data_IF_373706140759
#
_entry.id   IF_373706140759
#
_cell.length_a   1.000
_cell.length_b   1.000
_cell.length_c   1.000
_cell.angle_alpha   90.00
_cell.angle_beta   90.00
_cell.angle_gamma   90.00
#
_symmetry.space_group_name_H-M   'P 1'
#
loop_
_entity.id
_entity.type
_entity.pdbx_description
1 polymer ?
#
# COMPACT_ATOMS: atom_id res chain seq x y z
N UNK A 1 -4.94 -8.95 -3.87
CA UNK A 1 -4.80 -8.70 -2.72
C UNK A 1 -2.75 -8.81 -2.11
N UNK A 2 -2.22 -7.67 -1.68
CA UNK A 2 -1.18 -7.88 -0.99
C UNK A 2 -0.85 -7.19 0.35
N UNK A 3 -0.50 -8.13 0.99
CA UNK A 3 0.12 -7.86 2.55
C UNK A 3 1.72 -8.20 2.74
N UNK A 4 1.72 -6.78 3.31
CA UNK A 4 3.19 -6.22 3.85
C UNK A 4 3.11 -5.55 5.19
N UNK A 5 4.66 -5.75 5.61
CA UNK A 5 5.23 -5.01 6.42
C UNK A 5 5.97 -4.17 6.35
N UNK A 6 6.11 -2.74 7.10
CA UNK A 6 7.07 -2.27 7.31
C UNK A 6 7.84 -2.21 8.85
N UNK A 7 9.21 -1.93 8.86
CA UNK A 7 9.99 -1.60 10.50
C UNK A 7 8.42 -0.98 11.40
N UNK A 8 9.07 -1.32 12.88
CA UNK A 8 8.61 -0.73 14.38
C UNK A 8 7.99 0.57 13.78
N UNK A 9 7.35 1.43 13.75
CA UNK A 9 6.62 2.44 13.49
C UNK A 9 5.66 3.00 15.08
N UNK A 10 6.08 4.15 14.93
CA UNK A 10 5.70 4.73 16.56
C UNK A 10 4.20 5.30 16.70
N UNK A 11 2.99 5.17 15.35
CA UNK A 11 2.07 5.29 15.42
C UNK A 11 1.22 4.75 14.36
N UNK A 12 0.32 4.20 14.90
CA UNK A 12 -1.02 3.76 13.34
C UNK A 12 -1.02 4.69 12.19
N UNK A 13 -1.37 5.93 12.47
CA UNK A 13 -0.99 7.09 11.12
C UNK A 13 0.18 7.06 10.32
N UNK A 14 1.64 7.10 11.19
CA UNK A 14 2.88 6.67 10.36
C UNK A 14 2.68 5.41 9.51
N UNK A 15 2.26 4.02 10.46
CA UNK A 15 1.92 2.79 9.27
C UNK A 15 0.85 3.18 7.99
N UNK A 16 0.29 3.72 8.19
CA UNK A 16 -1.18 4.37 7.60
C UNK A 16 -0.03 5.11 5.80
N UNK A 17 0.44 6.15 5.99
CA UNK A 17 1.12 6.76 5.71
C UNK A 17 2.15 6.13 4.94
N UNK A 18 3.13 4.97 4.87
CA UNK A 18 3.96 3.79 4.97
C UNK A 18 2.85 2.58 3.76
N UNK A 19 2.10 2.53 4.65
CA UNK A 19 0.52 1.32 3.48
C UNK A 19 0.50 2.03 2.19
N UNK A 20 0.39 3.93 2.26
CA UNK A 20 -0.10 4.45 0.86
C UNK A 20 1.29 4.41 0.06
N UNK A 21 2.52 4.71 0.71
CA UNK A 21 3.54 4.69 -0.20
C UNK A 21 3.79 3.35 -0.89
N UNK A 22 3.82 2.26 0.08
CA UNK A 22 4.01 0.91 -0.47
C UNK A 22 2.97 0.56 -1.79
N UNK A 23 1.32 1.09 -1.58
CA UNK A 23 0.41 0.98 -2.78
C UNK A 23 0.65 1.61 -3.87
N UNK A 24 1.91 2.74 -3.59
CA UNK A 24 2.16 3.36 -4.87
C UNK A 24 3.43 2.97 -5.51
N UNK A 25 4.15 2.60 -4.80
CA UNK A 25 5.72 1.70 -5.29
C UNK A 25 5.21 0.11 -5.97
N UNK A 26 4.26 -0.63 -5.53
CA UNK A 26 3.26 -1.28 -5.97
C UNK A 26 2.76 -1.00 -7.31
N UNK A 27 2.03 -0.10 -7.17
CA UNK A 27 1.27 0.57 -8.99
C UNK A 27 2.47 0.76 -9.82
N UNK A 28 3.56 1.32 -9.41
CA UNK A 28 4.81 1.97 -10.25
C UNK A 28 5.44 0.28 -10.91
N UNK A 29 5.64 -0.55 -9.92
CA UNK A 29 5.98 -1.77 -9.89
C UNK A 29 5.09 -2.55 -11.06
N UNK A 30 3.76 -2.74 -11.15
CA UNK A 30 2.69 -3.05 -12.11
C UNK A 30 2.58 -2.25 -13.04
N UNK A 31 3.05 -1.28 -13.32
CA UNK A 31 2.69 -0.46 -14.54
C UNK A 31 1.78 -0.02 -14.84
N UNK A 32 0.86 -0.15 -13.19
CA UNK A 32 -0.74 0.27 -13.57
C UNK A 32 -0.63 2.31 -14.00
N UNK A 33 -1.68 2.51 -15.62
CA UNK A 33 -1.87 3.81 -15.91
C UNK A 33 -2.24 4.78 -15.11
N UNK A 34 -3.86 4.16 -14.48
CA UNK A 34 -4.48 4.60 -13.65
C UNK A 34 -5.33 3.90 -12.24
N UNK A 35 -5.70 4.47 -11.54
CA UNK A 35 -6.32 3.86 -10.62
C UNK A 35 -5.90 4.99 -9.34
N UNK A 36 -7.06 4.87 -8.09
CA UNK A 36 -7.44 5.35 -7.12
C UNK A 36 -6.79 4.78 -5.87
N UNK A 37 -6.33 5.69 -5.05
CA UNK A 37 -6.04 5.35 -3.40
C UNK A 37 -7.03 5.60 -2.37
N UNK A 38 -7.20 4.20 -2.20
CA UNK A 38 -8.54 4.50 -0.79
C UNK A 38 -7.54 4.42 0.69
N UNK A 39 -8.48 5.16 1.39
CA UNK A 39 -8.03 5.00 2.76
C UNK A 39 -9.49 5.59 4.08
N UNK A 40 -9.05 4.74 5.08
CA UNK A 40 -10.41 5.14 5.96
C UNK A 40 -9.62 5.76 6.79
N UNK A 41 -8.63 6.21 6.58
CA UNK A 41 -8.07 7.15 7.54
C UNK A 41 -8.09 8.61 7.19
N UNK A 42 -8.99 9.47 7.71
CA UNK A 42 -9.54 11.06 7.07
C UNK A 42 -8.24 11.92 7.36
N UNK A 43 -7.47 11.48 8.31
CA UNK A 43 -6.36 12.35 8.24
C UNK A 43 -5.15 12.31 7.21
N UNK A 44 -5.39 11.10 7.25
CA UNK A 44 -4.15 10.84 5.64
C UNK A 44 -4.64 11.22 3.96
N UNK A 45 -6.07 11.17 4.38
CA UNK A 45 -6.38 11.68 3.04
C UNK A 45 -6.37 12.69 2.54
N UNK A 46 -6.51 13.69 4.19
CA UNK A 46 -6.20 14.95 3.86
C UNK A 46 -5.04 15.40 3.91
N UNK A 47 -4.10 14.78 4.15
CA UNK A 47 -2.43 15.17 4.25
C UNK A 47 -2.14 14.78 2.88
N UNK A 48 -2.91 13.81 2.26
CA UNK A 48 -2.53 13.33 0.51
C UNK A 48 -3.26 14.41 -0.47
N UNK A 49 -3.95 14.63 -0.38
CA UNK A 49 -4.66 15.92 -1.21
C UNK A 49 -4.28 16.83 -1.07
N UNK A 50 -3.88 17.62 -0.13
CA UNK A 50 -2.97 18.75 0.32
C UNK A 50 -1.76 19.00 -0.52
N UNK A 51 -1.27 17.69 -0.87
CA UNK A 51 -0.16 18.01 -1.61
C UNK A 51 1.15 18.81 -0.94
N UNK A 52 0.66 19.17 0.38
CA UNK A 52 1.95 20.18 1.04
C UNK A 52 2.38 19.57 1.88
N UNK A 53 3.65 19.48 1.77
CA UNK A 53 5.19 18.82 3.15
C UNK A 53 4.97 19.98 4.03
N UNK A 54 5.04 20.75 3.79
CA UNK A 54 5.15 21.79 4.93
C UNK A 54 4.22 22.79 5.82
N UNK A 55 2.79 21.38 5.35
CA UNK A 55 1.53 22.06 6.51
C UNK A 55 2.54 21.52 7.76
N UNK A 56 2.17 22.47 8.72
CA UNK A 56 2.60 22.38 9.80
C UNK A 56 1.94 21.47 10.98
N UNK A 57 0.83 20.79 10.46
CA UNK A 57 -0.37 19.35 11.18
C UNK A 57 0.05 18.27 10.42
N UNK A 58 1.23 18.30 9.56
CA UNK A 58 1.77 16.99 9.18
C UNK A 58 2.53 16.75 10.40
N UNK A 59 2.91 15.60 11.30
CA UNK A 59 3.92 15.16 11.65
C UNK A 59 5.30 14.61 11.11
N UNK A 60 6.18 15.52 11.54
CA UNK A 60 7.53 15.50 11.03
C UNK A 60 8.10 14.22 10.26
N UNK A 61 7.84 12.69 11.12
CA UNK A 61 7.62 11.33 10.58
C UNK A 61 7.02 11.20 9.66
N UNK A 62 5.76 11.61 9.05
CA UNK A 62 5.21 11.23 8.06
C UNK A 62 6.11 11.89 6.99
N UNK A 63 6.45 13.10 6.79
CA UNK A 63 7.09 13.85 5.87
C UNK A 63 7.65 13.19 4.31
N UNK A 64 8.81 12.59 5.40
CA UNK A 64 9.74 11.88 4.29
C UNK A 64 9.01 10.80 3.42
N UNK A 65 8.63 9.78 4.12
CA UNK A 65 7.44 9.04 3.46
C UNK A 65 6.04 10.02 2.09
N UNK A 66 5.14 10.47 2.95
CA UNK A 66 4.36 11.16 2.33
C UNK A 66 4.51 12.04 0.82
N UNK A 67 6.20 12.81 1.09
CA UNK A 67 6.70 13.21 -0.21
C UNK A 67 7.41 12.54 -1.13
N UNK A 68 7.94 11.00 -0.84
CA UNK A 68 8.04 10.00 -1.57
C UNK A 68 7.20 9.86 -2.38
N UNK A 69 5.88 8.95 -1.55
CA UNK A 69 4.35 9.44 -2.75
C UNK A 69 4.30 10.07 -2.93
N UNK A 70 4.14 11.16 -3.09
CA UNK A 70 3.99 12.29 -4.12
C UNK A 70 4.84 12.76 -5.35
N UNK A 71 6.09 12.08 -5.17
CA UNK A 71 7.09 11.92 -6.25
C UNK A 71 6.48 10.41 -7.03
N UNK A 72 6.27 9.81 -6.54
CA UNK A 72 5.77 8.27 -7.48
C UNK A 72 4.19 8.46 -8.00
N UNK A 73 3.29 9.39 -7.52
CA UNK A 73 1.93 9.32 -7.63
C UNK A 73 1.70 10.94 -8.55
N UNK A 74 2.83 11.14 -8.94
CA UNK A 74 2.21 12.23 -9.94
C UNK A 74 1.24 12.15 -11.16
N UNK A 75 1.34 10.53 -11.51
CA UNK A 75 -0.05 10.13 -12.83
C UNK A 75 -0.77 9.49 -12.07
N UNK A 76 -1.05 8.87 -10.86
CA UNK A 76 -2.31 8.02 -10.20
C UNK A 76 -2.84 8.66 -9.25
N UNK A 77 -4.45 8.62 -9.79
CA UNK A 77 -5.17 9.35 -9.50
C UNK A 77 -5.40 9.71 -7.50
N UNK A 78 -6.36 10.25 -7.49
CA UNK A 78 -6.80 10.95 -6.22
C UNK A 78 -6.70 10.25 -4.69
N UNK A 79 -6.10 10.38 -3.29
CA UNK A 79 -6.57 10.03 -2.47
C UNK A 79 -7.88 10.17 -1.64
N UNK A 80 -8.39 9.19 -1.51
CA UNK A 80 -10.19 8.86 -1.24
C UNK A 80 -10.22 8.66 0.05
N UNK A 81 -11.10 9.45 0.97
CA UNK A 81 -11.30 8.56 2.24
C UNK A 81 -12.44 7.95 1.97
N UNK A 82 -12.58 6.28 2.55
CA UNK A 82 -13.86 5.81 2.67
C UNK A 82 -14.27 5.08 3.94
N UNK A 83 -15.24 4.62 4.14
CA UNK A 83 -15.68 3.77 5.71
C UNK A 83 -15.14 3.08 5.88
N UNK A 84 -15.00 2.35 7.20
CA UNK A 84 -13.80 1.56 7.72
C UNK A 84 -14.60 0.02 6.98
N UNK A 85 -16.05 0.31 7.22
CA UNK A 85 -17.15 -0.65 7.00
C UNK A 85 -16.34 -1.23 5.08
N UNK A 86 -16.04 -0.08 4.41
CA UNK A 86 -15.44 -0.34 2.95
C UNK A 86 -14.20 -1.01 2.71
N UNK A 87 -13.16 -0.92 3.78
CA UNK A 87 -11.91 -0.85 3.63
C UNK A 87 -11.42 -2.21 4.49
N UNK A 88 -12.31 -3.22 4.15
CA UNK A 88 -12.46 -4.59 5.40
C UNK A 88 -10.99 -5.20 5.23
N UNK A 89 -10.87 -5.40 3.56
CA UNK A 89 -9.72 -6.38 3.32
C UNK A 89 -8.62 -5.44 3.94
N UNK A 90 -7.96 -4.31 3.66
CA UNK A 90 -6.37 -3.34 4.30
C UNK A 90 -7.16 -3.72 5.70
N UNK A 91 -8.03 -3.42 6.36
CA UNK A 91 -8.09 -3.69 7.63
C UNK A 91 -7.40 -5.36 7.95
N UNK A 92 -8.03 -6.06 7.74
CA UNK A 92 -7.61 -7.32 8.02
C UNK A 92 -6.54 -7.87 7.53
N UNK A 93 -5.98 -7.47 6.47
CA UNK A 93 -4.62 -7.71 6.29
C UNK A 93 -3.64 -7.02 7.49
N UNK A 94 -3.86 -5.60 7.54
CA UNK A 94 -2.86 -4.97 8.45
C UNK A 94 -3.00 -5.25 10.08
N UNK A 95 -4.25 -5.94 10.56
CA UNK A 95 -4.45 -6.99 11.55
C UNK A 95 -3.33 -8.15 11.91
N UNK A 96 -3.77 -8.78 10.63
CA UNK A 96 -2.92 -10.42 10.46
C UNK A 96 -1.50 -9.82 10.70
N UNK A 97 -1.04 -8.99 9.97
CA UNK A 97 0.46 -9.22 9.72
C UNK A 97 1.23 -8.40 11.02
N UNK A 98 -0.14 -7.66 11.97
CA UNK A 98 0.56 -7.25 13.06
C UNK A 98 0.67 -8.13 14.33
N UNK A 99 -0.55 -9.39 14.71
CA UNK A 99 -0.68 -10.24 15.56
C UNK A 99 -0.10 -11.29 14.70
N UNK A 100 0.24 -12.09 13.72
CA UNK A 100 1.00 -13.25 13.18
C UNK A 100 2.27 -12.95 12.99
N UNK A 101 3.02 -13.88 12.86
CA UNK A 101 3.49 -14.27 12.03
C UNK A 101 3.25 -15.17 10.42
N UNK A 102 3.40 -14.00 9.48
CA UNK A 102 2.63 -14.44 8.57
C UNK A 102 3.83 -15.16 7.62
N UNK A 103 3.84 -16.33 7.31
CA UNK A 103 4.73 -16.79 6.34
C UNK A 103 4.62 -16.43 4.82
N UNK A 104 5.73 -16.24 3.68
CA UNK A 104 5.16 -15.58 2.73
C UNK A 104 4.56 -16.66 1.71
N UNK A 105 3.33 -16.23 1.29
CA UNK A 105 2.41 -16.85 0.45
C UNK A 105 2.20 -16.10 -0.91
N UNK A 106 2.55 -16.45 -2.23
CA UNK A 106 2.22 -15.99 -3.72
C UNK A 106 1.56 -17.13 -4.12
N UNK A 107 0.01 -16.58 -4.69
CA UNK A 107 -0.95 -17.79 -5.43
C UNK A 107 -1.57 -16.71 -5.96
N UNK A 108 -1.92 -17.49 -7.62
CA UNK A 108 -3.02 -17.12 -8.33
C UNK A 108 -4.52 -18.29 -8.31
N UNK A 109 -5.61 -17.79 -8.11
CA UNK A 109 -6.70 -18.11 -8.03
C UNK A 109 -7.54 -17.60 -9.45
N UNK A 110 -7.10 -17.50 -10.50
CA UNK A 110 -7.62 -16.27 -11.16
C UNK A 110 -7.13 -17.74 -12.66
N UNK A 111 -8.41 -18.48 -12.93
CA UNK A 111 -8.44 -19.40 -13.95
C UNK A 111 -8.46 -19.01 -15.84
N UNK A 112 -7.76 -17.88 -15.62
CA UNK A 112 -7.24 -17.07 -17.08
C UNK A 112 -5.78 -17.46 -17.10
N UNK A 113 -5.16 -17.60 -15.82
CA UNK A 113 -3.76 -18.42 -15.49
C UNK A 113 -3.64 -19.10 -15.07
N UNK A 114 -4.47 -20.21 -15.31
CA UNK A 114 -4.19 -21.74 -15.11
C UNK A 114 -3.27 -22.32 -15.92
N UNK A 115 -3.34 -22.06 -16.85
CA UNK A 115 -1.76 -23.24 -17.75
C UNK A 115 -1.05 -22.00 -18.58
N UNK A 116 -1.19 -20.57 -17.66
CA UNK A 116 0.28 -19.80 -17.73
C UNK A 116 0.50 -19.11 -16.66
N UNK A 117 2.00 -18.49 -16.91
CA UNK A 117 2.04 -17.67 -15.46
C UNK A 117 1.49 -16.72 -15.70
N UNK A 118 1.07 -16.30 -14.30
CA UNK A 118 0.48 -14.80 -13.53
C UNK A 118 1.26 -14.12 -13.53
N UNK A 119 1.04 -12.64 -14.51
CA UNK A 119 1.93 -11.96 -14.73
C UNK A 119 1.94 -10.91 -13.59
N UNK A 120 1.04 -10.93 -12.59
CA UNK A 120 0.65 -9.96 -11.37
C UNK A 120 2.14 -10.83 -10.27
N UNK A 121 2.02 -11.89 -10.28
CA UNK A 121 2.77 -12.71 -9.28
C UNK A 121 4.55 -12.74 -9.96
N UNK A 122 4.40 -12.83 -11.09
CA UNK A 122 5.97 -13.00 -11.88
C UNK A 122 6.37 -11.33 -11.29
N UNK A 123 5.49 -10.47 -11.88
CA UNK A 123 5.98 -8.56 -11.34
C UNK A 123 6.43 -8.62 -9.93
N UNK A 124 5.99 -9.69 -8.88
CA UNK A 124 6.12 -9.37 -7.23
C UNK A 124 6.84 -10.31 -6.62
N UNK A 125 7.28 -11.50 -7.53
CA UNK A 125 8.06 -12.40 -6.81
C UNK A 125 9.27 -12.09 -6.40
N UNK A 126 10.11 -11.62 -6.88
CA UNK A 126 11.29 -10.53 -7.32
C UNK A 126 11.40 -9.69 -6.54
N UNK A 127 10.48 -8.63 -6.46
CA UNK A 127 10.58 -7.05 -5.99
C UNK A 127 10.89 -7.24 -4.51
N UNK A 128 12.07 -6.62 -4.69
CA UNK A 128 12.24 -5.83 -3.08
C UNK A 128 11.94 -4.47 -3.50
N UNK A 129 11.46 -4.20 -2.05
CA UNK A 129 10.84 -2.87 -1.76
C UNK A 129 11.28 -2.24 -0.59
N UNK A 130 12.80 -1.24 -0.41
CA UNK A 130 13.24 -0.89 0.60
C UNK A 130 12.34 -0.97 1.85
N UNK A 131 12.22 -0.76 3.23
CA UNK A 131 11.90 -0.83 4.25
C UNK A 131 10.71 -1.84 4.20
N UNK A 132 10.22 -2.52 3.50
CA UNK A 132 9.21 -3.42 3.30
C UNK A 132 9.08 -4.89 3.28
N UNK A 133 8.61 -6.01 3.45
CA UNK A 133 8.54 -7.30 3.69
C UNK A 133 7.13 -7.27 2.91
N UNK A 134 7.06 -8.21 1.84
CA UNK A 134 6.24 -8.67 1.51
C UNK A 134 5.60 -9.92 2.09
N UNK A 135 5.00 -10.46 2.29
CA UNK A 135 3.80 -11.89 3.09
C UNK A 135 3.24 -12.56 2.29
N UNK A 136 2.08 -11.73 1.54
CA UNK A 136 1.28 -12.05 1.13
C UNK A 136 0.91 -11.42 -0.04
N UNK A 137 1.18 -12.03 -1.31
CA UNK A 137 0.25 -11.79 -3.27
C UNK A 137 -0.69 -13.02 -3.24
N UNK A 138 -1.62 -12.63 -3.63
CA UNK A 138 -3.06 -13.03 -4.11
C UNK A 138 -3.37 -12.24 -5.36
N UNK A 139 -3.41 -13.37 -6.80
CA UNK A 139 -4.19 -12.34 -7.76
C UNK A 139 -5.44 -13.24 -7.59
N UNK A 140 -6.77 -12.23 -7.43
CA UNK A 140 -8.11 -12.80 -7.63
C UNK A 140 -8.40 -12.75 -9.14
#
# INVERSE_FOLDING_TARGET
MIQASTHDVCSPLIAEVYALLFAAKISCRLQLQQGSFLTDNLSLAKMAASRDINNTNISWRCRQPISEFFQISLSLNAVYHISRNTNGIAHNCAHQVLNSRVEPVFSCSRSSHANVPCPFLQSLLNFQVQGYVIHVVHCL
#
